data_IF_510560764294
#
_entry.id   IF_510560764294
#
_cell.length_a   1.000
_cell.length_b   1.000
_cell.length_c   1.000
_cell.angle_alpha   90.00
_cell.angle_beta   90.00
_cell.angle_gamma   90.00
#
_symmetry.space_group_name_H-M   'P 1'
#
loop_
_entity.id
_entity.type
_entity.pdbx_description
1 polymer ?
#
# COMPACT_ATOMS: atom_id res chain seq x y z
N UNK A 1 1.86 13.82 7.35
CA UNK A 1 0.64 13.17 6.47
C UNK A 1 0.58 12.14 7.34
N UNK A 2 -0.69 11.34 7.04
CA UNK A 2 -1.54 10.40 8.37
C UNK A 2 -1.98 9.23 7.30
N UNK A 3 -1.43 7.93 7.56
CA UNK A 3 -1.92 6.48 6.78
C UNK A 3 -3.14 6.74 6.90
N UNK A 4 -4.13 6.33 5.62
CA UNK A 4 -5.42 5.95 5.87
C UNK A 4 -5.90 4.53 6.02
N UNK A 5 -5.00 3.73 6.19
CA UNK A 5 -4.57 2.08 6.29
C UNK A 5 -3.47 2.34 7.50
N UNK A 6 -4.15 1.62 8.55
CA UNK A 6 -3.27 1.12 9.94
C UNK A 6 -1.81 0.19 9.06
N UNK A 7 -1.09 0.28 9.59
CA UNK A 7 0.08 -0.39 9.75
C UNK A 7 -0.15 -2.08 10.46
N UNK A 8 -1.36 -2.11 11.20
CA UNK A 8 -0.87 -3.31 11.54
C UNK A 8 -2.23 -3.80 10.93
N UNK A 9 -3.09 -3.30 10.34
CA UNK A 9 -3.64 -4.08 9.08
C UNK A 9 -3.48 -4.21 7.82
N UNK A 10 -2.11 -3.43 7.39
CA UNK A 10 -1.62 -3.85 6.08
C UNK A 10 -0.45 -5.18 6.90
N UNK A 11 0.34 -5.02 7.78
CA UNK A 11 0.56 -6.08 8.29
C UNK A 11 -0.08 -7.58 8.02
N UNK A 12 -0.94 -7.77 8.84
CA UNK A 12 -2.15 -9.00 8.82
C UNK A 12 -2.27 -9.03 7.38
N UNK A 13 -2.69 -7.94 6.53
CA UNK A 13 -3.27 -8.51 5.21
C UNK A 13 -1.72 -9.33 4.71
N UNK A 14 -0.51 -8.62 4.41
CA UNK A 14 0.84 -9.18 4.34
C UNK A 14 1.32 -10.13 5.26
N UNK A 15 -0.17 -11.32 5.90
CA UNK A 15 0.54 -12.14 7.22
C UNK A 15 2.16 -12.01 7.59
N UNK A 16 2.55 -10.68 8.24
CA UNK A 16 3.45 -10.04 8.93
C UNK A 16 3.06 -9.79 10.30
N UNK A 17 4.33 -10.47 10.88
CA UNK A 17 4.11 -10.84 12.82
C UNK A 17 5.68 -9.77 13.60
N UNK A 18 6.31 -8.99 12.19
CA UNK A 18 7.06 -8.27 12.98
C UNK A 18 6.85 -6.89 14.03
N UNK A 19 7.44 -7.50 15.34
CA UNK A 19 7.01 -6.28 16.14
C UNK A 19 8.73 -5.55 16.15
N UNK A 20 9.06 -3.70 15.30
CA UNK A 20 9.92 -3.49 15.22
C UNK A 20 9.18 -2.16 14.88
N UNK A 21 9.75 -1.24 15.56
CA UNK A 21 9.46 -0.38 15.65
C UNK A 21 9.96 1.16 14.67
N UNK A 22 11.32 0.39 14.05
CA UNK A 22 12.27 1.43 12.86
C UNK A 22 11.13 0.73 11.47
N UNK A 23 11.04 -0.71 11.55
CA UNK A 23 10.14 -1.41 10.53
C UNK A 23 8.50 -0.84 10.38
N UNK A 24 7.62 -0.22 11.83
CA UNK A 24 6.67 0.24 11.87
C UNK A 24 6.69 1.36 10.82
N UNK A 25 8.05 2.51 11.08
CA UNK A 25 7.80 3.67 10.70
C UNK A 25 7.93 3.66 9.12
N UNK A 26 9.46 2.27 8.44
CA UNK A 26 9.53 2.09 7.40
C UNK A 26 8.47 2.11 6.21
N UNK A 27 7.57 1.41 6.88
CA UNK A 27 6.20 0.68 6.82
C UNK A 27 5.27 1.51 6.36
N UNK A 28 5.02 2.41 7.66
CA UNK A 28 3.91 3.95 7.40
C UNK A 28 4.36 4.52 6.33
N UNK A 29 5.78 4.65 5.89
CA UNK A 29 6.05 5.66 4.63
C UNK A 29 5.65 5.04 3.40
N UNK A 30 5.64 3.31 3.34
CA UNK A 30 5.10 2.85 2.01
C UNK A 30 3.81 3.17 1.58
N UNK A 31 3.36 2.65 2.93
CA UNK A 31 1.61 2.98 2.80
C UNK A 31 1.17 4.05 2.29
N UNK A 32 1.72 5.25 2.72
CA UNK A 32 1.51 6.78 3.00
C UNK A 32 1.88 6.87 0.93
N UNK A 33 3.23 6.56 0.41
CA UNK A 33 3.32 6.20 -0.88
C UNK A 33 2.25 5.62 -1.98
N UNK A 34 1.98 4.86 -1.47
CA UNK A 34 0.97 3.76 -2.24
C UNK A 34 -0.48 4.67 -2.07
N UNK A 35 -0.45 5.04 -1.19
CA UNK A 35 -2.09 5.77 -0.91
C UNK A 35 -2.14 6.83 -1.55
N UNK A 36 -1.00 7.38 -1.57
CA UNK A 36 -1.00 9.13 -2.33
C UNK A 36 -1.22 8.98 -3.93
N UNK A 37 -0.39 7.49 -4.43
CA UNK A 37 -0.36 7.22 -5.96
C UNK A 37 -1.66 6.87 -6.23
N UNK A 38 -2.53 6.00 -5.61
CA UNK A 38 -3.48 5.95 -5.80
C UNK A 38 -4.60 7.07 -5.54
N UNK A 39 -4.50 7.98 -4.88
CA UNK A 39 -5.19 9.37 -4.69
C UNK A 39 -4.88 10.44 -5.85
N UNK A 40 -4.09 10.28 -6.19
CA UNK A 40 -3.58 11.31 -7.13
C UNK A 40 -4.22 10.21 -8.65
N UNK A 41 -4.46 9.17 -8.54
CA UNK A 41 -5.17 8.32 -9.71
C UNK A 41 -6.39 8.75 -10.09
N UNK A 42 -6.56 8.67 -8.33
CA UNK A 42 -8.28 8.97 -8.88
C UNK A 42 -9.09 8.36 -7.62
N UNK A 43 -8.63 7.47 -6.65
CA UNK A 43 -9.52 6.77 -5.71
C UNK A 43 -9.56 8.06 -4.52
N UNK A 44 -11.02 7.85 -4.30
CA UNK A 44 -11.24 8.27 -2.74
C UNK A 44 -10.69 8.07 -1.59
N UNK A 45 -10.66 8.38 -0.68
CA UNK A 45 -10.58 7.74 0.69
C UNK A 45 -11.23 7.08 1.22
N UNK A 46 -12.75 6.74 1.22
CA UNK A 46 -13.55 6.13 1.30
C UNK A 46 -13.05 4.72 0.50
N UNK A 47 -12.60 4.46 -1.02
CA UNK A 47 -12.29 3.52 -1.78
C UNK A 47 -10.86 2.85 -0.73
N UNK A 48 -10.16 3.59 -0.31
CA UNK A 48 -8.39 3.22 -0.15
C UNK A 48 -9.05 2.59 1.08
N UNK A 49 -9.98 3.24 1.89
CA UNK A 49 -10.41 2.19 3.41
C UNK A 49 -11.28 1.12 3.19
N UNK A 50 -11.69 0.83 1.75
CA UNK A 50 -12.55 -0.27 1.51
C UNK A 50 -11.71 -1.57 1.55
N UNK A 51 -12.01 -2.96 1.90
CA UNK A 51 -11.66 -4.35 1.80
C UNK A 51 -10.86 -4.39 0.40
N UNK A 52 -11.44 -3.97 -0.84
CA UNK A 52 -10.23 -3.85 -2.23
C UNK A 52 -9.05 -2.66 -2.11
N UNK A 53 -9.50 -1.66 -1.28
CA UNK A 53 -8.93 -1.04 -1.28
C UNK A 53 -7.27 -1.08 -0.02
N UNK A 54 -7.71 -1.72 1.10
CA UNK A 54 -6.88 -2.12 1.83
C UNK A 54 -5.64 -3.61 1.18
N UNK A 55 -6.48 -4.12 0.35
CA UNK A 55 -5.60 -5.59 -0.55
C UNK A 55 -5.01 -5.01 -1.96
N UNK A 56 -5.16 -3.45 -2.73
CA UNK A 56 -4.29 -3.01 -3.28
C UNK A 56 -3.25 -2.30 -2.54
N UNK A 57 -3.50 -1.46 -1.29
CA UNK A 57 -2.48 -1.09 -0.49
C UNK A 57 -1.44 -2.00 -0.15
N UNK A 58 -1.49 -3.42 0.17
CA UNK A 58 -0.97 -4.26 0.47
C UNK A 58 -0.05 -4.76 -0.33
N UNK A 59 -0.68 -4.84 -1.53
CA UNK A 59 0.07 -5.56 -2.93
C UNK A 59 1.20 -4.23 -3.45
N UNK A 60 0.77 -3.54 -3.42
CA UNK A 60 1.45 -1.92 -3.30
C UNK A 60 3.00 -2.23 -2.86
N UNK A 61 2.49 -1.71 -1.16
CA UNK A 61 3.46 -1.85 -0.07
C UNK A 61 4.62 -3.32 -0.31
N UNK A 62 3.93 -4.04 -0.49
CA UNK A 62 4.92 -5.60 -0.41
C UNK A 62 6.06 -5.12 -2.02
N UNK A 63 5.20 -4.66 -3.32
CA UNK A 63 6.16 -4.69 -4.29
C UNK A 63 7.68 -3.49 -3.64
N UNK A 64 7.15 -2.35 -3.20
CA UNK A 64 7.79 -1.28 -2.35
C UNK A 64 8.83 -2.35 -1.85
N UNK A 65 8.31 -3.45 -0.85
CA UNK A 65 9.50 -3.71 0.36
C UNK A 65 10.89 -4.99 -0.38
N UNK A 66 9.79 -5.10 -2.07
CA UNK A 66 10.81 -6.28 -2.56
C UNK A 66 11.14 -5.84 -3.92
N UNK A 67 10.88 -4.51 -3.99
CA UNK A 67 12.11 -3.46 -5.08
C UNK A 67 13.52 -3.72 -5.17
N UNK A 68 13.97 -4.36 -6.43
CA UNK A 68 15.66 -4.16 -6.52
C UNK A 68 16.08 -3.41 -6.72
N UNK A 69 17.11 -2.93 -6.62
CA UNK A 69 18.09 -2.03 -6.79
C UNK A 69 17.74 -1.32 -8.34
N UNK A 70 17.29 -0.61 -8.29
CA UNK A 70 17.31 0.46 -10.12
C UNK A 70 15.71 0.23 -10.58
N UNK A 71 15.03 -0.50 -9.75
CA UNK A 71 13.38 -1.08 -10.11
C UNK A 71 12.86 -0.25 -9.54
N UNK A 72 11.40 0.65 -10.82
CA UNK A 72 10.67 1.76 -10.46
C UNK A 72 9.32 1.05 -10.78
N UNK A 73 8.82 0.25 -11.05
CA UNK A 73 7.84 -0.61 -11.53
C UNK A 73 6.80 -1.26 -9.87
N UNK A 74 5.52 -0.57 -10.44
CA UNK A 74 4.48 -2.08 -9.36
C UNK A 74 4.65 -3.43 -10.11
N UNK A 75 4.14 -4.15 -9.56
CA UNK A 75 3.47 -5.88 -10.22
C UNK A 75 2.87 -5.21 -11.00
N UNK A 76 2.31 -5.80 -11.94
CA UNK A 76 0.87 -6.45 -12.55
C UNK A 76 -0.45 -6.22 -11.93
N UNK A 77 -0.28 -7.13 -10.58
CA UNK A 77 -1.36 -7.18 -9.79
C UNK A 77 -1.75 -6.15 -8.85
N UNK A 78 -0.61 -5.18 -8.45
CA UNK A 78 -1.01 -4.13 -8.26
C UNK A 78 -1.84 -3.11 -8.99
N UNK A 79 -0.76 -3.34 -10.00
CA UNK A 79 -1.74 -2.35 -11.52
C UNK A 79 -3.54 -2.59 -11.68
N UNK A 80 -3.58 -3.83 -11.58
CA UNK A 80 -5.27 -4.28 -12.19
C UNK A 80 -6.02 -4.15 -10.69
N UNK A 81 -5.29 -3.85 -9.55
CA UNK A 81 -6.46 -3.53 -8.09
C UNK A 81 -6.26 -2.26 -8.46
N UNK A 82 -5.53 -1.38 -8.77
CA UNK A 82 -5.25 0.44 -8.94
C UNK A 82 -6.25 0.64 -9.78
N UNK A 83 -6.57 0.28 -10.93
CA UNK A 83 -7.27 0.43 -11.91
C UNK A 83 -8.67 0.24 -11.79
N UNK A 84 -8.93 -0.44 -10.39
CA UNK A 84 -10.63 -0.67 -10.43
C UNK A 84 -10.59 0.40 -9.23
N UNK A 85 -10.01 0.40 -8.46
CA UNK A 85 -10.28 1.49 -7.55
C UNK A 85 -10.37 3.19 -8.01
N UNK A 86 -9.66 3.65 -8.77
CA UNK A 86 -8.84 4.48 -9.04
C UNK A 86 -9.96 4.82 -10.68
N UNK A 87 -10.98 4.95 -9.99
CA UNK A 87 -12.12 5.37 -11.83
C UNK A 87 -12.43 6.25 -11.41
#
# INVERSE_FOLDING_TARGET
>A
MVAINSVDDVKKTMNLTIEDGDFDISLQTKIIAVEMYLKNAGASEETIKSQLGLMCVSVGVNDLLNQGAGETKFSPAFTMLANQICR
#
